data_IF_748875034526
#
_entry.id   IF_748875034526
#
_cell.length_a   1.000
_cell.length_b   1.000
_cell.length_c   1.000
_cell.angle_alpha   90.00
_cell.angle_beta   90.00
_cell.angle_gamma   90.00
#
_symmetry.space_group_name_H-M   'P 1'
#
loop_
_entity.id
_entity.type
_entity.pdbx_description
1 polymer ?
#
# COMPACT_ATOMS: atom_id res chain seq x y z
N UNK A 1 22.69 1.65 9.35
CA UNK A 1 21.83 1.21 10.10
C UNK A 1 20.59 3.14 10.46
N UNK A 2 19.53 2.92 9.72
CA UNK A 2 18.97 4.09 9.71
C UNK A 2 17.57 3.82 10.80
N UNK A 3 17.40 3.99 12.08
CA UNK A 3 16.43 3.60 12.93
C UNK A 3 15.52 5.23 12.45
N UNK A 4 14.82 5.43 11.32
CA UNK A 4 13.41 6.50 11.29
C UNK A 4 12.18 5.58 10.24
N UNK A 5 11.93 4.61 9.80
CA UNK A 5 10.93 4.09 9.38
C UNK A 5 9.42 4.06 9.84
N UNK A 6 9.39 4.25 10.82
CA UNK A 6 8.02 3.86 11.91
C UNK A 6 7.78 4.61 13.31
N UNK A 7 6.94 5.54 12.97
CA UNK A 7 6.50 6.65 14.34
C UNK A 7 5.43 5.66 14.98
N UNK A 8 5.64 4.63 15.90
CA UNK A 8 4.18 4.26 16.48
C UNK A 8 4.11 4.97 17.53
N UNK A 9 2.82 6.11 17.73
CA UNK A 9 2.82 6.30 18.87
C UNK A 9 1.89 5.84 19.74
N UNK A 10 1.95 4.07 20.10
CA UNK A 10 1.09 3.53 21.03
C UNK A 10 1.97 2.89 22.39
N UNK A 11 1.91 2.93 23.61
CA UNK A 11 2.12 2.52 24.41
C UNK A 11 1.19 0.79 24.75
N UNK A 12 0.53 0.54 24.14
CA UNK A 12 0.13 -0.60 24.49
C UNK A 12 -0.22 -1.81 23.30
N UNK A 13 0.52 -3.14 23.36
CA UNK A 13 0.70 -3.90 22.30
C UNK A 13 -0.35 -5.20 22.87
N UNK A 14 -1.86 -5.01 22.16
CA UNK A 14 -2.30 -5.81 22.27
C UNK A 14 -2.80 -7.41 21.13
N UNK A 15 -1.83 -8.67 21.61
CA UNK A 15 -1.71 -9.70 20.33
C UNK A 15 -3.13 -9.82 20.09
N UNK A 16 -3.44 -9.58 19.01
CA UNK A 16 -4.47 -10.05 18.40
C UNK A 16 -4.45 -11.01 17.45
N UNK A 17 -5.23 -12.40 18.18
CA UNK A 17 -5.63 -13.70 17.92
C UNK A 17 -6.79 -13.77 16.79
N UNK A 18 -6.18 -13.26 14.98
CA UNK A 18 -6.96 -13.11 14.27
C UNK A 18 -7.22 -14.94 13.65
N UNK A 19 -8.20 -15.78 13.85
CA UNK A 19 -8.74 -17.12 13.50
C UNK A 19 -8.40 -17.05 11.60
N UNK A 20 -8.28 -16.44 11.12
CA UNK A 20 -8.80 -16.00 9.27
C UNK A 20 -7.16 -16.05 8.54
N UNK A 21 -6.47 -16.20 9.45
CA UNK A 21 -5.07 -16.03 8.63
C UNK A 21 -4.81 -17.25 7.87
N UNK A 22 -5.18 -18.82 8.15
CA UNK A 22 -5.12 -19.70 7.20
C UNK A 22 -5.68 -19.47 5.40
N UNK A 23 -7.14 -18.78 6.05
CA UNK A 23 -7.65 -18.79 4.51
C UNK A 23 -6.87 -17.41 3.86
N UNK A 24 -6.13 -16.61 4.02
CA UNK A 24 -5.84 -15.27 4.11
C UNK A 24 -4.28 -15.87 3.50
N UNK A 25 -3.13 -17.11 3.97
CA UNK A 25 -2.59 -17.53 3.25
C UNK A 25 -2.83 -18.21 1.41
N UNK A 26 -3.94 -18.87 1.76
CA UNK A 26 -4.36 -19.52 0.67
C UNK A 26 -4.36 -18.55 -0.56
N UNK A 27 -5.51 -17.66 -0.36
CA UNK A 27 -5.29 -16.13 -1.11
C UNK A 27 -4.02 -15.53 -1.66
N UNK A 28 -3.29 -15.43 -0.56
CA UNK A 28 -1.47 -15.02 -0.87
C UNK A 28 -1.02 -15.24 -1.87
N UNK A 29 -1.01 -16.95 -2.05
CA UNK A 29 0.01 -17.33 -3.38
C UNK A 29 -1.15 -17.48 -4.46
N UNK A 30 -2.71 -17.37 -4.57
CA UNK A 30 -3.28 -16.72 -6.12
C UNK A 30 -3.04 -15.22 -6.19
N UNK A 31 -2.91 -14.68 -5.67
CA UNK A 31 -2.94 -13.06 -5.93
C UNK A 31 -1.42 -12.54 -6.08
N UNK A 32 -0.36 -13.33 -5.71
CA UNK A 32 1.13 -13.12 -5.94
C UNK A 32 0.92 -13.48 -7.34
N UNK A 33 0.57 -14.27 -7.78
CA UNK A 33 0.39 -14.79 -9.52
C UNK A 33 -0.01 -14.35 -10.27
N UNK A 34 -1.03 -12.96 -10.00
CA UNK A 34 -2.01 -12.27 -10.43
C UNK A 34 -1.19 -11.03 -10.84
N UNK A 35 -0.37 -10.72 -10.06
CA UNK A 35 1.00 -9.40 -10.22
C UNK A 35 2.39 -10.07 -11.11
N UNK A 36 2.63 -9.01 -11.90
CA UNK A 36 4.22 -9.64 -12.92
C UNK A 36 5.22 -9.06 -11.38
N UNK A 37 5.70 -10.07 -11.52
CA UNK A 37 7.00 -10.07 -10.21
C UNK A 37 7.78 -8.67 -10.84
N UNK A 38 8.94 -8.17 -10.13
CA UNK A 38 9.43 -7.26 -10.28
C UNK A 38 10.90 -7.95 -10.92
N UNK A 39 11.36 -8.30 -11.98
CA UNK A 39 12.93 -8.68 -12.65
C UNK A 39 13.43 -8.07 -11.73
N UNK A 40 14.35 -8.58 -11.52
CA UNK A 40 15.87 -7.85 -10.59
C UNK A 40 17.04 -7.12 -11.67
N UNK A 41 17.49 -5.94 -11.39
CA UNK A 41 18.63 -5.35 -12.45
C UNK A 41 19.35 -6.28 -12.82
N UNK A 42 19.25 -5.78 -13.89
CA UNK A 42 20.92 -6.97 -14.74
C UNK A 42 22.03 -5.72 -14.97
N UNK A 43 22.56 -6.06 -14.68
CA UNK A 43 24.53 -5.79 -15.26
C UNK A 43 24.89 -6.61 -15.89
N UNK A 44 25.46 -5.77 -17.67
CA UNK A 44 26.85 -6.53 -17.85
C UNK A 44 27.56 -5.65 -17.46
N UNK A 45 28.73 -6.27 -18.22
CA UNK A 45 30.26 -5.97 -18.22
C UNK A 45 30.55 -5.08 -19.39
N UNK A 46 31.07 -3.93 -19.35
CA UNK A 46 31.11 -2.61 -20.36
C UNK A 46 32.33 -2.03 -19.82
N UNK A 47 32.79 -1.12 -21.07
CA UNK A 47 33.63 -0.05 -20.84
C UNK A 47 32.83 1.36 -20.65
N UNK A 48 31.77 1.72 -20.40
CA UNK A 48 31.17 2.23 -19.66
C UNK A 48 30.41 2.07 -18.36
N UNK A 49 30.29 2.93 -17.71
CA UNK A 49 29.47 2.56 -16.22
C UNK A 49 30.36 3.09 -15.43
N UNK A 50 29.54 3.56 -13.55
CA UNK A 50 29.59 3.74 -12.32
C UNK A 50 30.24 2.83 -11.21
N UNK A 51 30.16 1.27 -11.73
CA UNK A 51 30.28 0.21 -10.81
C UNK A 51 31.07 -0.22 -11.61
N UNK A 52 32.20 -0.69 -10.55
CA UNK A 52 33.24 -1.68 -10.90
C UNK A 52 33.06 -3.42 -11.24
N UNK A 53 33.02 -3.83 -12.21
CA UNK A 53 32.76 -5.84 -12.08
C UNK A 53 34.04 -5.82 -11.88
N UNK A 54 34.34 -7.38 -10.78
CA UNK A 54 34.96 -7.64 -10.12
C UNK A 54 35.65 -8.95 -10.91
N UNK A 55 34.71 -9.45 -11.75
CA UNK A 55 35.31 -9.90 -13.35
C UNK A 55 36.30 -9.63 -13.60
N UNK A 56 35.25 -8.46 -14.33
CA UNK A 56 36.09 -7.91 -15.40
C UNK A 56 37.11 -6.67 -14.76
N UNK A 57 37.69 -6.36 -13.58
CA UNK A 57 39.04 -5.77 -13.12
C UNK A 57 39.68 -7.07 -13.28
N UNK A 58 38.96 -8.17 -13.05
CA UNK A 58 40.21 -9.57 -12.49
C UNK A 58 40.59 -9.63 -14.28
N UNK A 59 39.57 -9.77 -15.00
CA UNK A 59 40.00 -9.75 -16.47
C UNK A 59 41.47 -9.43 -17.44
N UNK A 60 40.73 -7.50 -16.75
CA UNK A 60 41.84 -6.82 -16.81
C UNK A 60 43.16 -7.07 -16.29
N UNK A 61 43.08 -7.41 -15.35
CA UNK A 61 44.76 -7.06 -14.74
C UNK A 61 45.39 -8.50 -14.92
N UNK A 62 44.76 -9.61 -15.53
CA UNK A 62 45.55 -10.68 -16.24
C UNK A 62 45.52 -10.93 -17.67
N UNK A 63 44.82 -9.85 -18.27
CA UNK A 63 45.11 -9.52 -19.94
C UNK A 63 45.90 -8.19 -20.42
N UNK A 64 46.27 -8.14 -18.77
CA UNK A 64 47.47 -6.27 -19.01
C UNK A 64 46.50 -5.39 -19.81
N UNK A 65 45.42 -5.05 -19.65
CA UNK A 65 44.41 -4.15 -20.18
C UNK A 65 44.14 -4.11 -21.23
N UNK A 66 44.00 -5.56 -21.90
CA UNK A 66 43.78 -6.04 -22.92
C UNK A 66 42.10 -5.48 -23.53
N UNK A 67 41.55 -6.13 -21.84
CA UNK A 67 39.99 -6.29 -21.97
C UNK A 67 39.85 -5.19 -21.06
N UNK A 68 38.71 -4.29 -21.36
CA UNK A 68 38.63 -3.06 -21.32
C UNK A 68 37.10 -3.05 -20.36
N UNK A 69 36.49 -3.80 -20.30
CA UNK A 69 34.97 -3.62 -19.58
C UNK A 69 35.01 -4.11 -18.22
N UNK A 70 35.42 -2.54 -17.61
CA UNK A 70 35.99 -3.17 -16.36
C UNK A 70 34.73 -2.99 -15.69
N UNK A 71 33.90 -1.87 -16.12
CA UNK A 71 32.46 -1.47 -15.51
C UNK A 71 31.32 -2.46 -16.14
N UNK A 72 30.28 -1.96 -14.83
CA UNK A 72 29.07 -2.83 -14.76
C UNK A 72 27.73 -1.56 -15.41
N UNK A 73 27.65 -2.08 -16.67
CA UNK A 73 26.13 -0.92 -17.03
C UNK A 73 25.14 -1.74 -17.24
N UNK A 74 23.95 -0.79 -17.16
CA UNK A 74 22.86 -0.95 -16.54
C UNK A 74 22.32 -1.48 -18.10
N UNK A 75 22.60 -2.81 -18.51
CA UNK A 75 21.81 -3.42 -20.05
C UNK A 75 20.21 -3.54 -20.05
N UNK A 76 19.80 -4.36 -18.49
CA UNK A 76 18.39 -4.54 -18.70
C UNK A 76 17.98 -4.54 -17.20
N UNK A 77 16.70 -4.73 -16.83
CA UNK A 77 16.58 -4.36 -15.32
C UNK A 77 15.85 -3.22 -15.19
N UNK A 78 14.64 -2.79 -15.50
CA UNK A 78 13.46 -2.30 -15.08
C UNK A 78 12.32 -2.71 -14.77
N UNK A 79 11.92 -3.89 -14.05
CA UNK A 79 10.72 -4.28 -14.04
C UNK A 79 9.46 -3.68 -13.55
N UNK A 80 8.26 -3.52 -13.74
CA UNK A 80 7.21 -2.70 -13.57
C UNK A 80 6.66 -2.29 -12.25
N UNK A 81 7.59 -1.42 -11.07
CA UNK A 81 7.54 -1.22 -9.96
C UNK A 81 6.02 -1.21 -10.08
N UNK A 82 5.25 -1.65 -8.58
CA UNK A 82 4.15 -0.58 -8.49
C UNK A 82 4.28 -0.34 -6.86
N UNK A 83 3.57 0.55 -6.79
CA UNK A 83 3.27 0.92 -5.28
C UNK A 83 2.49 0.79 -4.49
N UNK A 84 2.07 1.00 -3.41
CA UNK A 84 0.40 0.95 -3.07
C UNK A 84 0.04 1.89 -1.63
N UNK A 85 -0.89 2.61 -2.23
CA UNK A 85 -1.18 3.39 -1.58
C UNK A 85 -3.02 2.89 -0.78
N UNK A 86 -2.64 2.85 0.95
CA UNK A 86 -4.01 2.48 1.61
C UNK A 86 -4.13 4.11 2.09
N UNK A 87 -5.68 4.00 1.70
CA UNK A 87 -6.42 5.20 2.77
C UNK A 87 -7.19 4.73 3.84
N UNK A 88 -7.89 4.91 4.99
CA UNK A 88 -8.58 4.66 5.67
C UNK A 88 -9.55 5.64 6.05
N UNK A 89 -10.95 5.62 5.88
CA UNK A 89 -11.58 6.62 6.49
C UNK A 89 -12.04 5.81 7.99
N UNK A 90 -11.45 6.22 9.54
CA UNK A 90 -11.25 6.36 10.51
C UNK A 90 -12.43 7.09 11.23
N UNK A 91 -13.67 7.54 10.67
CA UNK A 91 -14.91 8.07 11.34
C UNK A 91 -15.68 6.75 12.01
N UNK A 92 -16.79 6.92 12.77
CA UNK A 92 -17.35 6.63 13.42
C UNK A 92 -18.51 5.57 12.64
N UNK A 93 -18.55 5.88 11.19
CA UNK A 93 -19.60 5.07 10.26
C UNK A 93 -18.78 3.78 9.92
N UNK A 94 -17.65 4.05 9.91
CA UNK A 94 -16.90 3.34 9.65
C UNK A 94 -16.35 1.95 10.62
N UNK A 95 -16.11 2.63 11.97
CA UNK A 95 -15.71 2.31 13.11
C UNK A 95 -16.55 2.52 14.19
N UNK A 96 -17.76 2.70 14.62
CA UNK A 96 -18.87 2.30 15.75
C UNK A 96 -18.55 0.69 16.46
N UNK A 97 -19.23 0.95 17.22
CA UNK A 97 -19.26 -0.89 18.36
C UNK A 97 -19.86 -1.64 17.53
N UNK A 98 -20.61 -1.58 16.23
CA UNK A 98 -21.61 -2.67 15.73
C UNK A 98 -20.22 -3.34 14.59
N UNK A 99 -19.78 -2.10 14.24
CA UNK A 99 -19.20 -2.32 12.28
C UNK A 99 -17.38 -2.47 12.77
N UNK A 100 -16.90 -1.72 13.58
CA UNK A 100 -15.51 -1.64 14.20
C UNK A 100 -14.86 -2.90 13.93
N UNK A 101 -15.28 -4.46 14.54
CA UNK A 101 -14.53 -5.51 14.25
C UNK A 101 -14.22 -6.22 12.34
N UNK A 102 -15.88 -5.78 11.98
CA UNK A 102 -15.85 -6.48 10.51
C UNK A 102 -15.00 -5.16 9.56
N UNK A 103 -14.63 -3.90 10.07
CA UNK A 103 -13.88 -3.05 9.02
C UNK A 103 -12.50 -3.53 9.50
N UNK A 104 -12.42 -3.62 10.79
CA UNK A 104 -10.61 -3.91 10.58
C UNK A 104 -10.10 -5.34 9.84
N UNK A 105 -11.32 -6.32 10.12
CA UNK A 105 -10.87 -7.91 9.67
C UNK A 105 -11.02 -7.58 8.24
N UNK A 106 -12.09 -6.28 7.48
CA UNK A 106 -11.82 -6.51 6.20
C UNK A 106 -10.53 -5.67 6.16
N UNK A 107 -9.91 -4.52 6.28
CA UNK A 107 -8.96 -3.98 6.06
C UNK A 107 -7.68 -5.69 6.45
N UNK A 108 -7.54 -6.15 7.20
CA UNK A 108 -6.53 -7.01 7.95
C UNK A 108 -6.78 -8.29 6.66
N UNK A 109 -7.80 -8.26 6.26
CA UNK A 109 -7.86 -9.80 5.11
C UNK A 109 -7.17 -9.32 4.03
N UNK A 110 -7.91 -7.63 3.80
CA UNK A 110 -7.27 -6.95 2.25
C UNK A 110 -5.86 -6.79 2.27
N UNK A 111 -5.27 -6.67 3.22
CA UNK A 111 -4.09 -6.07 3.29
C UNK A 111 -3.42 -7.43 3.43
N UNK A 112 -3.58 -7.90 4.41
CA UNK A 112 -2.55 -9.32 4.41
C UNK A 112 -2.74 -10.12 3.10
N UNK A 113 -3.91 -10.45 2.50
CA UNK A 113 -3.89 -11.26 0.94
C UNK A 113 -2.59 -10.29 0.24
N UNK A 114 -2.41 -9.09 0.23
CA UNK A 114 -1.46 -8.56 -0.35
C UNK A 114 0.30 -8.44 0.20
N UNK A 115 0.69 -9.72 1.49
CA UNK A 115 1.34 -10.01 1.69
C UNK A 115 2.69 -10.33 0.75
N UNK A 116 2.06 -11.35 -0.05
CA UNK A 116 3.16 -11.52 -0.89
C UNK A 116 3.29 -11.09 -2.64
N UNK A 117 2.74 -9.59 -2.44
CA UNK A 117 3.19 -8.89 -3.48
C UNK A 117 4.16 -7.85 -3.32
N UNK A 118 4.64 -8.04 -4.42
CA UNK A 118 6.14 -7.14 -4.53
C UNK A 118 6.09 -5.62 -4.92
N UNK A 119 5.27 -5.26 -3.69
CA UNK A 119 5.05 -3.73 -4.09
C UNK A 119 6.86 -2.69 -4.08
N UNK A 120 7.24 -2.02 -4.44
CA UNK A 120 8.19 -0.86 -4.34
C UNK A 120 8.34 -0.52 -3.05
N UNK A 121 6.71 0.48 -2.66
CA UNK A 121 6.39 1.63 -1.83
C UNK A 121 5.13 1.04 -1.41
N UNK A 122 5.25 1.59 -0.01
CA UNK A 122 4.10 1.06 0.65
C UNK A 122 3.44 2.19 1.63
N UNK A 123 2.70 2.88 1.59
CA UNK A 123 2.18 4.39 1.93
C UNK A 123 0.50 3.79 2.64
N UNK A 124 0.26 4.29 3.77
CA UNK A 124 -0.78 3.84 4.40
C UNK A 124 -1.30 5.33 5.26
N UNK A 125 -2.40 5.84 5.07
CA UNK A 125 -2.90 7.22 5.67
C UNK A 125 -4.37 6.99 6.07
N UNK A 126 -4.86 7.29 7.46
CA UNK A 126 -5.99 7.41 7.93
C UNK A 126 -6.87 8.73 7.66
N UNK A 127 -7.91 8.72 7.51
CA UNK A 127 -7.75 10.22 7.94
C UNK A 127 -9.43 10.08 8.46
N UNK A 128 -8.76 11.28 9.64
CA UNK A 128 -9.72 11.57 11.47
C UNK A 128 -10.37 12.60 11.44
N UNK A 129 -11.52 13.00 11.40
CA UNK A 129 -11.85 14.29 11.64
C UNK A 129 -10.95 15.34 10.88
N UNK A 130 -10.79 16.01 11.36
CA UNK A 130 -9.82 17.15 10.25
C UNK A 130 -8.24 16.46 10.40
N UNK A 131 -7.36 15.55 10.34
CA UNK A 131 -6.16 15.14 10.83
C UNK A 131 -6.20 14.10 9.58
N UNK A 132 -5.42 13.85 9.10
CA UNK A 132 -4.36 12.77 8.00
C UNK A 132 -3.43 12.53 9.02
N UNK A 133 -3.70 11.26 9.36
CA UNK A 133 -3.03 10.41 9.82
C UNK A 133 -2.03 9.50 8.87
N UNK A 134 -0.82 10.10 8.83
CA UNK A 134 0.23 8.85 7.80
C UNK A 134 0.62 7.88 8.89
N UNK A 135 0.32 6.44 8.65
CA UNK A 135 0.70 5.20 9.45
C UNK A 135 2.24 4.94 9.10
N UNK A 136 2.21 4.79 7.56
CA UNK A 136 4.11 4.64 6.69
C UNK A 136 4.15 5.10 5.69
N UNK A 137 5.30 5.42 5.33
CA UNK A 137 5.67 6.36 4.24
C UNK A 137 6.22 5.80 3.30
N UNK A 138 6.15 5.23 2.27
CA UNK A 138 7.21 4.66 1.04
C UNK A 138 7.74 3.52 1.77
N UNK A 139 7.41 2.47 2.20
CA UNK A 139 8.30 2.03 3.15
C UNK A 139 7.74 0.73 2.06
N UNK A 140 9.07 -0.30 2.15
CA UNK A 140 9.13 -1.79 1.62
C UNK A 140 7.91 -2.93 1.93
N UNK A 141 7.38 -3.64 1.30
CA UNK A 141 6.37 -4.39 1.73
C UNK A 141 6.82 -5.91 2.73
N UNK A 142 8.32 -6.29 2.45
CA UNK A 142 8.62 -7.37 2.81
C UNK A 142 7.98 -7.89 3.98
N UNK A 143 7.94 -7.19 4.75
CA UNK A 143 7.56 -7.93 6.10
C UNK A 143 6.21 -6.93 7.06
N UNK A 144 5.92 -6.17 5.95
CA UNK A 144 4.93 -4.54 6.59
C UNK A 144 3.52 -5.66 6.74
N UNK A 145 2.85 -6.42 5.79
CA UNK A 145 1.71 -7.20 6.18
C UNK A 145 2.01 -8.49 6.80
N UNK A 146 2.99 -8.66 7.60
CA UNK A 146 2.99 -10.00 8.14
C UNK A 146 2.17 -10.29 9.43
N UNK A 147 1.90 -10.99 10.07
CA UNK A 147 0.62 -11.06 11.26
C UNK A 147 1.57 -10.56 12.33
N UNK A 148 2.88 -10.40 12.80
CA UNK A 148 3.49 -9.61 14.34
C UNK A 148 3.75 -8.63 13.50
N UNK A 149 3.12 -8.18 12.42
CA UNK A 149 3.68 -6.22 12.16
C UNK A 149 2.82 -5.58 12.82
N UNK A 150 3.88 -4.27 13.16
CA UNK A 150 3.63 -3.58 14.38
C UNK A 150 2.23 -2.64 13.49
N UNK A 151 1.98 -2.84 12.20
CA UNK A 151 1.32 -1.59 11.53
C UNK A 151 -0.05 -1.98 12.34
N UNK A 152 0.00 -3.53 12.43
CA UNK A 152 -1.80 -3.76 12.86
C UNK A 152 -2.22 -3.12 14.20
N UNK A 153 -1.48 -2.98 14.57
CA UNK A 153 -1.60 -2.09 15.79
C UNK A 153 -1.50 -0.79 15.75
N UNK A 154 -0.82 -0.09 15.22
CA UNK A 154 -1.13 1.39 14.52
C UNK A 154 -2.45 1.26 13.75
N UNK A 155 -2.57 0.78 12.89
CA UNK A 155 -4.05 0.46 12.49
C UNK A 155 -5.32 0.40 13.47
N UNK A 156 -5.10 -0.14 14.40
CA UNK A 156 -6.69 -0.67 15.35
C UNK A 156 -6.10 0.64 16.56
N UNK A 157 -5.43 1.19 17.02
CA UNK A 157 -5.31 2.13 18.00
C UNK A 157 -5.80 3.43 17.33
N UNK A 158 -5.53 3.60 16.33
CA UNK A 158 -5.98 4.95 15.38
C UNK A 158 -7.58 4.83 15.50
N UNK A 159 -8.13 3.26 14.74
CA UNK A 159 -9.31 3.16 14.24
C UNK A 159 -10.22 3.05 15.85
N UNK A 160 -9.95 2.64 16.53
CA UNK A 160 -10.79 2.22 17.84
C UNK A 160 -10.89 3.72 18.35
N UNK A 161 -10.18 4.50 17.84
CA UNK A 161 -11.09 6.26 18.72
C UNK A 161 -11.39 6.87 17.35
N UNK A 162 -11.95 6.55 16.80
CA UNK A 162 -13.09 7.12 15.30
C UNK A 162 -13.88 8.66 16.02
N UNK A 163 -13.68 9.27 14.88
CA UNK A 163 -13.78 10.84 15.08
C UNK A 163 -15.28 10.75 14.48
N UNK A 164 -16.16 12.23 14.56
CA UNK A 164 -17.59 12.28 14.00
C UNK A 164 -17.78 11.85 12.24
N UNK A 165 -16.76 12.83 12.07
CA UNK A 165 -16.25 13.19 10.55
C UNK A 165 -14.82 12.39 9.99
N UNK A 166 -14.54 12.26 8.55
CA UNK A 166 -13.32 11.78 8.35
C UNK A 166 -13.07 12.72 6.59
N UNK A 167 -12.23 13.15 6.72
CA UNK A 167 -11.27 14.09 5.26
C UNK A 167 -11.01 13.34 4.19
N UNK A 168 -11.80 12.45 3.75
CA UNK A 168 -11.18 11.24 2.32
C UNK A 168 -10.31 12.11 1.49
N UNK A 169 -11.16 12.72 1.10
CA UNK A 169 -10.71 13.78 0.33
C UNK A 169 -9.12 14.52 -0.13
N UNK A 170 -9.26 14.59 1.61
CA UNK A 170 -7.53 15.61 1.85
C UNK A 170 -6.54 14.19 1.86
N UNK A 171 -7.16 13.37 2.04
CA UNK A 171 -6.18 11.98 2.06
C UNK A 171 -5.72 11.55 0.67
N UNK A 172 -6.82 11.49 -0.10
CA UNK A 172 -6.64 11.24 -1.68
C UNK A 172 -5.52 12.34 -2.40
N UNK A 173 -5.60 13.76 -1.84
CA UNK A 173 -4.86 14.48 -2.11
C UNK A 173 -3.22 14.40 -2.14
N UNK A 174 -3.24 13.90 -0.45
CA UNK A 174 -1.80 13.64 -0.32
C UNK A 174 -1.34 12.35 -0.97
N UNK A 175 -2.43 11.16 -1.42
CA UNK A 175 -2.15 10.34 -2.36
C UNK A 175 -1.63 10.62 -3.48
N UNK A 176 -2.19 11.81 -4.32
CA UNK A 176 -1.76 12.49 -5.88
C UNK A 176 -0.41 13.34 -5.55
N UNK A 177 -0.30 14.13 -4.43
CA UNK A 177 0.92 14.80 -4.58
C UNK A 177 2.17 13.34 -3.98
N UNK A 178 1.95 12.75 -3.59
CA UNK A 178 3.22 11.39 -3.06
C UNK A 178 3.44 11.08 -5.07
N UNK A 179 2.32 10.39 -5.42
CA UNK A 179 2.30 9.75 -6.99
C UNK A 179 3.17 10.90 -8.14
N UNK A 180 2.92 11.60 -7.40
CA UNK A 180 3.08 13.03 -8.91
C UNK A 180 5.12 13.10 -8.56
N UNK A 181 5.46 12.03 -7.43
CA UNK A 181 7.00 12.42 -7.43
C UNK A 181 7.50 10.94 -7.95
N UNK A 182 6.52 9.84 -7.48
CA UNK A 182 6.87 8.26 -7.72
C UNK A 182 7.38 8.32 -8.81
N UNK A 183 8.62 7.60 -9.21
CA UNK A 183 8.91 6.85 -10.20
C UNK A 183 8.60 5.20 -11.24
N UNK A 184 7.15 4.85 -9.92
CA UNK A 184 7.48 3.49 -10.03
C UNK A 184 6.04 3.58 -10.86
N UNK A 185 5.94 2.59 -12.24
CA UNK A 185 4.63 1.86 -13.53
C UNK A 185 3.47 2.74 -13.05
N UNK A 186 3.13 2.06 -12.13
CA UNK A 186 1.55 1.97 -11.64
C UNK A 186 1.21 1.87 -10.20
N UNK A 187 0.55 2.09 -10.18
CA UNK A 187 0.16 2.18 -8.17
C UNK A 187 -1.48 1.37 -7.70
N UNK A 188 -1.41 0.73 -7.25
CA UNK A 188 -2.57 0.38 -6.73
C UNK A 188 -3.22 1.14 -5.13
N UNK A 189 -4.44 2.45 -5.16
CA UNK A 189 -4.77 2.81 -4.65
C UNK A 189 -6.05 1.96 -3.54
N UNK A 190 -5.85 1.66 -2.56
CA UNK A 190 -7.09 0.82 -1.88
C UNK A 190 -7.49 2.00 -1.24
N UNK A 191 -8.91 2.39 -0.74
CA UNK A 191 -9.94 3.36 -0.09
C UNK A 191 -11.08 3.34 1.00
N UNK A 192 -10.45 2.10 1.39
CA UNK A 192 -11.52 2.02 2.68
C UNK A 192 -12.24 3.36 3.17
N UNK A 193 -13.59 2.72 2.92
CA UNK A 193 -14.63 3.59 3.41
C UNK A 193 -16.16 3.51 3.30
N UNK A 194 -17.06 3.78 3.80
CA UNK A 194 -18.42 3.76 3.93
C UNK A 194 -19.35 4.69 2.96
N UNK A 195 -18.26 6.01 2.52
CA UNK A 195 -18.81 7.17 1.46
C UNK A 195 -19.48 7.77 2.18
N UNK A 196 -19.88 7.77 3.54
CA UNK A 196 -20.93 8.90 3.96
C UNK A 196 -20.66 10.15 3.92
N UNK A 197 -21.16 10.95 2.88
CA UNK A 197 -20.56 12.48 2.67
C UNK A 197 -21.98 12.59 2.25
N UNK A 198 -21.83 14.10 2.92
CA UNK A 198 -23.01 14.97 2.51
C UNK A 198 -23.07 15.39 0.70
N UNK A 199 -24.20 15.32 -0.06
CA UNK A 199 -24.70 15.81 -0.79
C UNK A 199 -23.56 16.56 -2.35
N UNK A 200 -22.91 17.42 -1.68
CA UNK A 200 -22.44 18.83 -1.69
C UNK A 200 -21.08 18.41 -2.27
N UNK A 201 -20.96 17.24 -1.68
CA UNK A 201 -19.10 16.94 -1.20
C UNK A 201 -18.96 15.41 -2.39
N UNK A 202 -20.16 14.97 -2.86
CA UNK A 202 -20.06 13.65 -3.65
C UNK A 202 -19.87 14.13 -4.78
N UNK A 203 -19.54 15.39 -5.22
CA UNK A 203 -19.02 15.75 -6.50
C UNK A 203 -17.43 15.89 -6.45
N UNK A 204 -16.64 15.92 -5.60
CA UNK A 204 -15.69 15.69 -5.03
C UNK A 204 -14.50 14.83 -5.05
N UNK A 205 -14.65 13.63 -4.76
CA UNK A 205 -13.89 12.69 -5.43
C UNK A 205 -13.73 12.24 -6.67
N UNK A 206 -15.14 12.07 -7.28
CA UNK A 206 -14.68 12.07 -9.13
C UNK A 206 -13.29 13.17 -9.66
N UNK A 207 -13.56 14.19 -9.32
CA UNK A 207 -12.20 15.00 -9.85
C UNK A 207 -10.92 14.22 -9.03
N UNK A 208 -10.47 14.17 -7.85
CA UNK A 208 -9.56 13.55 -7.22
C UNK A 208 -9.09 11.88 -8.10
N UNK A 209 -10.09 11.35 -7.95
CA UNK A 209 -10.00 9.72 -8.59
C UNK A 209 -9.56 9.91 -10.21
N UNK A 210 -10.21 10.89 -10.71
CA UNK A 210 -9.72 11.15 -12.27
C UNK A 210 -8.56 11.72 -12.42
N UNK A 211 -7.65 12.51 -11.47
CA UNK A 211 -6.50 12.71 -11.43
C UNK A 211 -5.28 11.42 -11.00
N UNK A 212 -5.44 11.05 -10.35
CA UNK A 212 -5.05 9.75 -9.68
C UNK A 212 -4.99 8.70 -10.98
N UNK A 213 -6.16 8.43 -11.72
CA UNK A 213 -6.13 7.61 -12.80
C UNK A 213 -5.22 7.90 -13.71
N UNK A 214 -5.05 9.49 -13.96
CA UNK A 214 -4.75 9.68 -15.23
C UNK A 214 -2.94 9.81 -15.24
N UNK A 215 -2.62 9.63 -13.68
CA UNK A 215 -1.03 9.39 -13.35
C UNK A 215 -0.91 7.90 -13.17
N UNK A 216 -1.95 6.96 -13.43
CA UNK A 216 -1.63 5.43 -13.25
C UNK A 216 -1.95 4.82 -11.97
N UNK A 217 -2.44 6.03 -11.14
CA UNK A 217 -3.28 5.18 -9.46
C UNK A 217 -4.52 4.74 -9.79
N UNK A 218 -4.91 3.62 -9.70
CA UNK A 218 -6.19 3.44 -9.75
C UNK A 218 -6.58 3.26 -8.93
N UNK A 219 -8.00 4.03 -8.55
CA UNK A 219 -8.54 4.02 -6.82
C UNK A 219 -9.67 2.92 -7.20
N UNK A 220 -9.47 2.18 -5.71
CA UNK A 220 -10.43 0.75 -5.55
C UNK A 220 -11.48 1.24 -4.55
N UNK A 221 -12.51 1.64 -4.33
CA UNK A 221 -12.90 1.70 -3.01
C UNK A 221 -13.41 0.16 -2.33
N UNK A 222 -13.14 0.03 -1.56
CA UNK A 222 -13.65 -1.23 -0.57
C UNK A 222 -14.42 -0.76 0.77
N UNK A 223 -15.45 -1.02 0.50
CA UNK A 223 -16.60 -0.59 1.46
C UNK A 223 -16.91 -0.96 2.91
N UNK A 224 -16.36 -0.45 4.06
CA UNK A 224 -16.51 -0.92 5.51
C UNK A 224 -17.42 0.29 6.12
N UNK A 225 -17.82 -0.16 6.98
CA UNK A 225 -18.90 0.78 7.92
C UNK A 225 -20.04 -0.01 7.72
N UNK A 226 -21.22 1.18 8.56
CA UNK A 226 -22.38 0.69 8.61
C UNK A 226 -22.90 0.60 7.20
N UNK A 227 -22.85 1.30 6.19
CA UNK A 227 -23.63 1.00 5.29
C UNK A 227 -22.98 1.38 4.35
N UNK A 228 -22.22 1.04 3.56
CA UNK A 228 -21.10 1.61 2.14
C UNK A 228 -22.10 1.80 0.80
N UNK A 229 -23.27 1.63 1.02
CA UNK A 229 -24.22 1.65 -0.52
C UNK A 229 -23.67 3.09 -1.32
N UNK A 230 -23.06 4.19 -0.87
CA UNK A 230 -22.67 5.25 -1.79
C UNK A 230 -21.18 5.04 -2.13
N UNK A 231 -20.42 3.97 -1.90
CA UNK A 231 -19.07 3.93 -2.54
C UNK A 231 -19.55 3.70 -3.62
N UNK A 232 -19.90 3.10 -4.55
CA UNK A 232 -20.59 2.88 -6.29
C UNK A 232 -20.85 4.33 -7.01
N UNK A 233 -21.33 5.37 -6.11
CA UNK A 233 -21.70 6.60 -6.65
C UNK A 233 -20.36 7.48 -6.61
N UNK A 234 -19.71 7.50 -5.31
CA UNK A 234 -17.84 8.43 -5.05
C UNK A 234 -17.08 7.75 -6.44
N UNK A 235 -17.01 6.47 -6.49
CA UNK A 235 -15.97 5.63 -7.17
C UNK A 235 -16.45 4.90 -8.00
N UNK A 236 -15.61 4.61 -9.16
CA UNK A 236 -15.57 4.01 -10.47
C UNK A 236 -15.38 2.58 -10.19
N UNK A 237 -14.27 2.46 -9.23
CA UNK A 237 -14.29 0.70 -8.90
C UNK A 237 -14.74 0.56 -7.81
N UNK A 238 -15.29 -0.05 -7.00
CA UNK A 238 -15.99 -0.40 -6.11
C UNK A 238 -16.34 -2.12 -5.65
N UNK A 239 -15.76 -2.15 -4.64
CA UNK A 239 -16.41 -3.61 -3.85
C UNK A 239 -16.73 -3.80 -2.47
N UNK A 240 -17.39 -4.29 -2.20
CA UNK A 240 -18.47 -4.31 -1.17
C UNK A 240 -17.67 -5.57 -0.29
N UNK A 241 -17.28 -5.35 1.29
CA UNK A 241 -16.87 -6.24 1.89
C UNK A 241 -18.30 -7.05 2.05
N UNK A 242 -18.75 -8.57 1.48
CA UNK A 242 -19.57 -9.07 2.09
C UNK A 242 -19.78 -9.51 3.54
N UNK A 243 -20.33 -8.76 4.36
CA UNK A 243 -20.73 -9.57 5.85
C UNK A 243 -20.57 -10.83 5.75
N UNK A 244 -19.64 -12.05 5.46
CA UNK A 244 -20.23 -13.17 5.96
C UNK A 244 -19.13 -14.10 6.27
N UNK A 245 -19.23 -14.34 8.02
CA UNK A 245 -18.75 -15.38 8.01
C UNK A 245 -17.32 -15.58 8.66
N UNK A 246 -17.05 -15.03 9.67
CA UNK A 246 -16.52 -15.51 10.66
C UNK A 246 -16.71 -15.36 11.75
N UNK A 247 -17.78 -16.07 12.70
CA UNK A 247 -17.39 -15.88 14.36
C UNK A 247 -16.10 -15.46 14.99
N UNK A 248 -16.34 -14.46 15.97
CA UNK A 248 -15.39 -13.88 16.75
C UNK A 248 -15.44 -14.60 18.23
#
# INVERSE_FOLDING_TARGET
MDESQFVIKSKKSKELSFKGYEKIKSIQARVSNSFEPNKPTQFAQSTKGSNISIKGYIQFLITQGQEQRIYLEKNAGLVLSQSLFVVIDGSISCFNEHVSNHSLQTIICTLGSLKLVDFDTVTIFISKGNEIIEICHEVQNHDLFAENSPIWNGIINICSSASSNSNIISALACVDDIRAKQQTKQSLCLCFTDCLMLSHEMKSPGTIITQLESRRADVYAIGIGINPRNITKGFKYSFWSLIFCVDI
#
